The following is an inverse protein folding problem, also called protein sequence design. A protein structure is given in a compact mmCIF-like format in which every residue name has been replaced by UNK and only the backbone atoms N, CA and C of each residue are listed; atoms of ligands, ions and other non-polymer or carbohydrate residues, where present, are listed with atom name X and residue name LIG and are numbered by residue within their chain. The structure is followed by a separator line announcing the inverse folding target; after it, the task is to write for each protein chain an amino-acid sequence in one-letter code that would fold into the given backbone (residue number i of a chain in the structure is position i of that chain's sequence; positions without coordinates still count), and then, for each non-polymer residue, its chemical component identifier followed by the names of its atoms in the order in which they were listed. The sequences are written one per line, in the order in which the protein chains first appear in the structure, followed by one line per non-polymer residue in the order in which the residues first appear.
data_IF_048834127685
#
_entry.id   IF_048834127685
#
_cell.length_a   1.000
_cell.length_b   1.000
_cell.length_c   1.000
_cell.angle_alpha   90.00
_cell.angle_beta   90.00
_cell.angle_gamma   90.00
#
_symmetry.space_group_name_H-M   'P 1'
#
loop_
_entity.id
_entity.type
_entity.pdbx_description
1 polymer ?
#
# COMPACT_ATOMS: atom_id res chain seq x y z
N UNK A 1 12.69 -22.75 24.50
CA UNK A 1 13.03 -21.10 24.45
C UNK A 1 11.59 -20.35 24.03
N UNK A 2 11.16 -20.25 24.69
CA UNK A 2 9.60 -19.14 23.95
C UNK A 2 10.68 -17.89 23.27
N UNK A 3 10.51 -17.51 22.15
CA UNK A 3 11.20 -16.55 21.35
C UNK A 3 9.35 -15.70 21.63
N UNK A 4 9.98 -14.32 22.69
CA UNK A 4 8.49 -13.73 22.80
C UNK A 4 8.37 -12.73 21.49
N UNK A 5 7.52 -13.30 20.63
CA UNK A 5 6.96 -12.78 18.70
C UNK A 5 6.57 -11.13 19.03
N UNK A 6 6.86 -10.63 20.11
CA UNK A 6 6.40 -9.02 20.48
C UNK A 6 7.19 -8.24 19.79
N UNK A 7 7.40 -7.70 18.71
CA UNK A 7 8.16 -6.49 18.01
C UNK A 7 7.55 -5.41 19.06
N UNK A 8 8.39 -4.53 20.25
CA UNK A 8 7.58 -3.57 20.72
C UNK A 8 7.37 -2.14 18.91
N UNK A 9 6.44 -2.05 18.77
CA UNK A 9 5.77 -0.97 18.10
C UNK A 9 5.30 0.23 18.62
N UNK A 10 6.05 1.78 18.62
CA UNK A 10 5.52 2.67 19.33
C UNK A 10 4.25 3.13 18.19
N UNK A 11 3.03 3.25 18.93
CA UNK A 11 1.73 3.95 18.44
C UNK A 11 2.19 5.04 17.85
N UNK A 12 2.99 5.88 16.75
CA UNK A 12 2.44 7.22 16.29
C UNK A 12 0.68 7.44 15.90
N UNK A 13 0.50 8.61 17.12
CA UNK A 13 -0.48 8.82 16.22
C UNK A 13 -0.33 10.29 15.65
N UNK A 14 -0.92 10.44 14.79
CA UNK A 14 -0.43 11.75 13.62
C UNK A 14 -1.50 12.55 13.98
N UNK A 15 -0.62 13.81 14.10
CA UNK A 15 -2.12 14.53 14.63
C UNK A 15 -2.83 15.39 13.85
N UNK A 16 -4.34 15.71 13.63
CA UNK A 16 -5.08 15.76 12.65
C UNK A 16 -4.92 16.92 11.60
N UNK A 17 -5.18 15.69 10.30
CA UNK A 17 -4.43 16.23 8.75
C UNK A 17 -5.77 17.30 8.43
N UNK A 18 -5.68 18.56 7.99
CA UNK A 18 -6.22 19.62 7.45
C UNK A 18 -7.04 18.66 6.48
N UNK A 19 -8.93 19.13 6.05
CA UNK A 19 -8.79 18.56 4.94
C UNK A 19 -8.87 18.95 3.73
N UNK A 20 -9.30 18.15 2.96
CA UNK A 20 -8.49 18.43 1.36
C UNK A 20 -9.43 19.36 0.86
N UNK A 21 -8.60 19.77 -0.44
CA UNK A 21 -9.67 20.85 -1.40
C UNK A 21 -10.75 20.36 -2.60
N UNK A 22 -11.58 21.19 -3.09
CA UNK A 22 -12.58 21.06 -3.27
C UNK A 22 -12.99 19.65 -4.86
N UNK A 23 -11.96 19.35 -5.15
CA UNK A 23 -11.62 17.95 -6.34
C UNK A 23 -12.08 16.64 -5.86
N UNK A 24 -11.32 16.47 -4.67
CA UNK A 24 -11.70 14.74 -4.47
C UNK A 24 -12.70 14.28 -3.66
N UNK A 25 -13.51 13.46 -4.16
CA UNK A 25 -14.28 12.87 -3.46
C UNK A 25 -13.90 11.77 -2.42
N UNK A 26 -13.28 12.09 -1.57
CA UNK A 26 -12.71 11.21 -0.32
C UNK A 26 -13.80 9.78 0.21
N UNK A 27 -13.49 8.89 -0.57
CA UNK A 27 -14.15 7.32 0.29
C UNK A 27 -14.11 7.72 2.35
N UNK A 28 -15.16 7.89 2.61
CA UNK A 28 -15.15 8.38 4.05
C UNK A 28 -15.29 6.42 4.15
N UNK A 29 -14.14 6.52 5.26
CA UNK A 29 -13.76 4.59 6.09
C UNK A 29 -15.32 4.74 6.80
N UNK A 30 -15.69 3.54 6.65
CA UNK A 30 -17.09 3.15 7.64
C UNK A 30 -15.96 2.94 8.52
N UNK A 31 -16.71 3.78 9.77
CA UNK A 31 -16.09 3.76 11.31
C UNK A 31 -17.04 1.80 12.05
N UNK A 32 -17.45 1.48 10.98
CA UNK A 32 -17.64 0.55 11.50
C UNK A 32 -16.53 -0.60 10.97
N UNK A 33 -15.20 -0.66 10.37
CA UNK A 33 -14.45 -1.18 9.71
C UNK A 33 -12.76 -1.22 10.91
N UNK A 34 -13.04 -1.94 11.79
CA UNK A 34 -12.05 -2.36 12.71
C UNK A 34 -10.64 -3.18 12.21
N UNK A 35 -9.86 -2.34 11.72
CA UNK A 35 -8.20 -3.19 11.53
C UNK A 35 -8.14 -4.02 12.40
N UNK A 36 -8.34 -4.67 13.46
CA UNK A 36 -8.05 -5.11 14.62
C UNK A 36 -6.80 -5.23 14.99
N UNK A 37 -6.40 -6.48 15.33
CA UNK A 37 -4.83 -6.30 15.45
C UNK A 37 -3.81 -6.14 14.28
N UNK A 38 -4.38 -5.72 13.44
CA UNK A 38 -3.12 -5.57 11.82
C UNK A 38 -2.71 -4.40 12.62
N UNK A 39 -0.60 -4.17 12.95
CA UNK A 39 0.07 -3.57 12.91
C UNK A 39 -0.14 -2.82 10.94
N UNK A 40 -0.37 -0.96 11.46
CA UNK A 40 0.21 -0.49 10.14
C UNK A 40 1.23 0.47 10.19
N UNK A 41 2.10 0.44 9.36
CA UNK A 41 2.83 1.26 8.81
C UNK A 41 3.45 2.02 7.65
N UNK A 42 3.10 3.52 7.61
CA UNK A 42 3.72 4.47 7.07
C UNK A 42 5.05 4.68 6.70
N UNK A 43 5.86 4.48 5.65
CA UNK A 43 6.71 4.58 5.43
C UNK A 43 7.28 5.62 4.44
N UNK A 44 7.37 7.04 4.94
CA UNK A 44 7.87 8.13 4.46
C UNK A 44 9.26 8.90 3.99
N UNK A 45 9.52 9.94 3.53
CA UNK A 45 11.02 10.18 3.26
C UNK A 45 11.13 10.96 1.84
N UNK A 46 12.13 11.54 1.32
CA UNK A 46 12.59 12.40 -0.11
C UNK A 46 12.52 11.14 -1.17
N UNK A 47 12.12 11.75 -2.08
CA UNK A 47 12.35 10.91 -3.58
C UNK A 47 13.68 10.00 -3.71
N UNK A 48 14.13 9.00 -3.95
CA UNK A 48 15.13 8.75 -3.92
C UNK A 48 16.00 8.01 -2.79
N UNK A 49 15.35 8.37 -1.79
CA UNK A 49 16.22 7.92 -0.09
C UNK A 49 16.15 6.32 0.16
N UNK A 50 15.65 5.38 -0.75
CA UNK A 50 15.15 4.13 -0.87
C UNK A 50 14.14 3.42 0.30
N UNK A 51 12.89 4.43 0.65
CA UNK A 51 11.75 3.93 0.91
C UNK A 51 11.01 2.55 0.53
N UNK A 52 10.79 2.06 -1.06
CA UNK A 52 10.48 1.01 -1.64
C UNK A 52 11.44 -0.09 -1.19
N UNK A 53 12.75 -0.02 -1.42
CA UNK A 53 13.81 -0.44 -0.79
C UNK A 53 13.76 -0.95 0.40
N UNK A 54 13.36 -0.15 1.33
CA UNK A 54 13.15 -0.69 2.64
C UNK A 54 12.20 -1.27 2.84
N UNK A 55 11.01 -0.86 2.31
CA UNK A 55 9.64 -1.59 2.72
C UNK A 55 9.59 -2.99 2.40
N UNK A 56 9.84 -3.41 0.54
CA UNK A 56 10.02 -4.48 0.33
C UNK A 56 10.76 -5.75 1.09
N UNK A 57 11.92 -5.23 1.60
CA UNK A 57 12.84 -6.22 2.55
C UNK A 57 12.30 -6.28 3.88
N UNK A 58 11.41 -5.17 4.41
CA UNK A 58 11.06 -5.27 5.53
C UNK A 58 9.53 -6.28 5.46
N UNK A 59 8.78 -6.16 4.13
CA UNK A 59 7.88 -6.60 4.06
C UNK A 59 8.32 -8.55 4.22
N UNK A 60 9.14 -9.22 3.54
CA UNK A 60 9.68 -10.17 3.15
C UNK A 60 10.24 -10.37 4.58
N UNK A 61 10.79 -9.61 5.82
CA UNK A 61 11.42 -9.79 6.92
C UNK A 61 10.09 -10.39 7.63
N UNK A 62 8.96 -9.95 7.87
CA UNK A 62 7.65 -10.27 8.59
C UNK A 62 7.08 -11.64 8.02
N UNK A 63 7.18 -11.42 6.80
CA UNK A 63 7.27 -12.49 6.60
C UNK A 63 7.47 -13.94 6.47
N UNK A 64 8.85 -14.22 6.54
CA UNK A 64 9.88 -15.15 7.06
C UNK A 64 9.57 -14.90 8.66
N UNK A 65 8.64 -14.09 9.08
CA UNK A 65 9.03 -14.19 10.59
C UNK A 65 7.48 -15.13 10.84
N UNK A 66 6.71 -16.00 9.86
CA UNK A 66 5.29 -16.25 10.06
C UNK A 66 4.52 -15.07 9.87
N UNK A 67 3.92 -13.73 9.83
CA UNK A 67 3.65 -12.90 10.09
C UNK A 67 2.87 -12.86 7.93
N UNK A 68 1.59 -12.53 7.70
CA UNK A 68 1.23 -12.20 6.85
C UNK A 68 1.09 -10.77 6.57
N UNK A 69 1.74 -10.07 5.25
CA UNK A 69 1.74 -9.10 5.18
C UNK A 69 1.55 -8.46 4.22
N UNK A 70 0.85 -7.53 3.93
CA UNK A 70 0.44 -6.88 2.43
C UNK A 70 0.88 -5.38 2.68
N UNK A 71 1.67 -4.96 1.08
CA UNK A 71 2.43 -3.63 1.23
C UNK A 71 1.63 -2.95 -0.29
N UNK A 72 1.37 -2.03 0.27
CA UNK A 72 0.54 -1.23 -0.76
C UNK A 72 1.68 -0.36 -1.10
N UNK A 73 1.94 0.12 -2.19
CA UNK A 73 2.57 1.42 -2.93
C UNK A 73 1.56 2.63 -3.42
N UNK A 74 1.54 3.51 -2.91
CA UNK A 74 0.98 4.87 -2.86
C UNK A 74 1.68 5.99 -3.56
N UNK A 75 2.60 5.93 -4.61
CA UNK A 75 3.66 6.54 -5.18
C UNK A 75 2.85 6.07 -6.65
N UNK A 76 2.58 7.25 -7.29
CA UNK A 76 1.95 7.25 -9.48
C UNK A 76 3.70 6.28 -10.20
N UNK A 77 5.10 6.28 -9.53
CA UNK A 77 5.57 5.96 -9.94
C UNK A 77 5.60 3.83 -9.84
N UNK A 78 4.29 3.34 -9.27
CA UNK A 78 3.96 2.06 -8.90
C UNK A 78 4.83 1.22 -9.11
N UNK A 79 6.45 1.34 -8.78
CA UNK A 79 7.53 0.28 -8.37
C UNK A 79 7.75 -0.15 -6.95
N UNK A 80 7.00 0.32 -6.36
CA UNK A 80 6.67 -0.15 -4.61
C UNK A 80 7.43 -1.48 -4.56
N UNK A 81 6.97 -2.53 -5.39
CA UNK A 81 6.50 -3.67 -5.01
C UNK A 81 6.90 -4.69 -5.84
N UNK A 82 7.48 -4.32 -7.44
CA UNK A 82 8.56 -4.98 -8.19
C UNK A 82 9.37 -5.48 -7.70
N UNK A 83 9.90 -5.75 -6.80
CA UNK A 83 11.11 -6.52 -5.94
C UNK A 83 10.41 -7.89 -5.83
N UNK A 84 9.33 -8.00 -5.29
CA UNK A 84 8.64 -8.71 -4.77
C UNK A 84 8.03 -9.64 -5.80
N UNK A 85 7.31 -9.20 -6.10
CA UNK A 85 6.76 -9.24 -7.86
C UNK A 85 7.38 -10.16 -8.97
N UNK A 86 8.11 -9.82 -9.07
CA UNK A 86 9.93 -9.74 -9.97
C UNK A 86 9.19 -8.88 -11.22
N UNK A 87 7.82 -8.23 -11.62
CA UNK A 87 7.58 -7.78 -12.85
C UNK A 87 6.83 -6.09 -12.09
N UNK A 88 6.60 -5.30 -12.59
CA UNK A 88 5.57 -4.68 -12.54
C UNK A 88 4.09 -4.67 -13.06
N UNK A 89 3.33 -4.67 -12.06
CA UNK A 89 1.68 -5.18 -11.54
C UNK A 89 0.85 -4.47 -12.01
N UNK A 90 -0.24 -4.68 -12.62
CA UNK A 90 -1.24 -3.58 -12.83
C UNK A 90 -1.22 -3.01 -11.64
N UNK A 91 -2.01 -1.47 -11.62
CA UNK A 91 -2.04 -0.99 -10.50
C UNK A 91 -4.03 -0.88 -10.46
N UNK A 92 -4.17 -0.05 -8.92
CA UNK A 92 -5.46 -0.20 -8.93
C UNK A 92 -6.22 0.85 -9.76
N UNK A 93 -5.67 1.46 -10.24
CA UNK A 93 -6.15 2.94 -11.46
C UNK A 93 -6.20 2.44 -12.65
N UNK A 94 -5.80 0.79 -12.97
CA UNK A 94 -5.46 0.49 -13.85
C UNK A 94 -6.83 -0.50 -14.25
N UNK A 95 -7.03 -1.21 -12.88
CA UNK A 95 -8.39 -1.97 -13.05
C UNK A 95 -9.27 -1.04 -12.48
N UNK A 96 -9.64 -0.04 -12.06
CA UNK A 96 -10.74 0.86 -12.14
C UNK A 96 -11.23 1.20 -13.31
N UNK A 97 -9.98 1.24 -14.51
CA UNK A 97 -9.69 2.24 -15.64
C UNK A 97 -10.59 0.98 -16.74
N UNK A 98 -10.55 -0.44 -16.75
CA UNK A 98 -11.32 -1.88 -17.11
C UNK A 98 -12.54 -2.01 -16.80
N UNK A 99 -13.33 -1.59 -15.61
CA UNK A 99 -14.39 -1.61 -15.40
C UNK A 99 -14.90 0.16 -15.31
N UNK A 100 -14.67 0.89 -16.11
CA UNK A 100 -14.80 2.48 -16.44
C UNK A 100 -15.45 3.07 -14.94
N UNK A 101 -14.57 2.90 -14.09
CA UNK A 101 -14.45 3.44 -12.40
C UNK A 101 -15.86 2.78 -11.67
N UNK A 102 -16.29 1.83 -12.29
CA UNK A 102 -17.48 1.13 -11.34
C UNK A 102 -16.94 0.19 -10.63
N UNK A 103 -16.39 0.59 -9.25
CA UNK A 103 -15.68 0.28 -7.76
C UNK A 103 -16.62 -1.39 -7.44
N UNK A 104 -17.68 -1.03 -7.32
CA UNK A 104 -18.46 -2.21 -7.08
C UNK A 104 -18.22 -3.93 -8.37
N UNK A 105 -17.44 -3.41 -9.23
CA UNK A 105 -17.51 -4.44 -10.15
C UNK A 105 -16.32 -5.21 -9.88
N UNK A 106 -15.32 -4.69 -9.24
CA UNK A 106 -13.87 -5.40 -9.02
C UNK A 106 -13.79 -6.11 -7.70
N UNK A 107 -13.15 -7.33 -8.07
CA UNK A 107 -12.34 -8.40 -6.98
C UNK A 107 -11.36 -7.83 -6.56
N UNK A 108 -10.92 -8.62 -5.64
CA UNK A 108 -9.45 -7.94 -5.14
C UNK A 108 -8.15 -8.80 -5.92
N UNK A 109 -8.98 -9.92 -6.79
CA UNK A 109 -7.34 -10.43 -7.52
C UNK A 109 -7.25 -9.75 -8.82
N UNK A 110 -8.05 -8.30 -8.81
CA UNK A 110 -7.78 -7.70 -10.34
C UNK A 110 -6.63 -6.82 -9.91
N UNK A 111 -6.38 -6.49 -8.28
CA UNK A 111 -5.50 -5.18 -7.78
C UNK A 111 -4.52 -6.07 -7.01
N UNK A 112 -4.79 -7.52 -6.24
CA UNK A 112 -3.89 -7.62 -5.35
C UNK A 112 -3.07 -8.82 -5.83
N UNK A 113 -1.91 -8.95 -5.57
CA UNK A 113 -0.87 -9.92 -6.55
C UNK A 113 -0.15 -10.48 -5.58
N UNK A 114 -0.05 -11.89 -5.32
CA UNK A 114 0.99 -12.62 -4.63
C UNK A 114 2.24 -12.33 -5.09
N UNK A 115 3.26 -11.71 -3.99
CA UNK A 115 4.80 -11.48 -4.15
C UNK A 115 5.49 -12.41 -3.50
N UNK A 116 6.86 -12.56 -3.16
CA UNK A 116 8.00 -13.41 -2.84
C UNK A 116 7.58 -14.05 -1.08
N UNK A 117 7.20 -14.90 -1.16
CA UNK A 117 7.05 -15.72 0.04
C UNK A 117 5.43 -15.16 0.90
N UNK A 118 4.48 -14.94 0.05
CA UNK A 118 3.13 -14.73 0.11
C UNK A 118 2.99 -13.26 0.68
N UNK A 119 3.68 -12.38 0.40
CA UNK A 119 3.71 -10.91 0.67
C UNK A 119 2.53 -10.33 -0.43
N UNK A 120 1.27 -10.12 0.13
CA UNK A 120 0.55 -9.24 -0.77
C UNK A 120 1.19 -8.08 -1.57
N UNK A 121 0.68 -7.93 -2.65
CA UNK A 121 1.75 -6.33 -3.44
C UNK A 121 0.00 -5.62 -4.02
N UNK A 122 -0.34 -4.49 -3.62
CA UNK A 122 -0.85 -4.06 -4.43
C UNK A 122 0.02 -2.49 -5.06
N UNK A 123 -0.26 -1.78 -6.02
CA UNK A 123 0.43 -0.34 -5.95
C UNK A 123 -0.97 0.57 -6.85
N UNK A 124 -1.11 1.42 -6.04
CA UNK A 124 -2.40 2.69 -6.24
C UNK A 124 -2.33 2.70 -7.49
N UNK A 125 -1.41 3.30 -8.07
CA UNK A 125 -0.76 3.75 -9.49
C UNK A 125 -1.26 5.43 -9.09
N UNK A 126 -1.60 5.87 -10.51
CA UNK A 126 -1.58 7.37 -10.64
C UNK A 126 -2.14 8.30 -11.63
N UNK A 127 -2.30 9.14 -11.99
CA UNK A 127 -2.57 9.48 -13.47
C UNK A 127 -1.03 9.54 -14.09
N UNK A 128 -1.04 9.39 -15.49
CA UNK A 128 -0.32 9.38 -16.18
C UNK A 128 0.94 11.00 -15.88
N UNK A 129 2.28 10.07 -15.87
CA UNK A 129 3.10 11.88 -15.28
C UNK A 129 3.60 12.89 -16.38
N UNK A 130 2.62 13.86 -15.85
CA UNK A 130 2.53 15.29 -16.20
C UNK A 130 1.13 16.01 -16.30
N UNK A 131 -0.54 14.46 -16.14
CA UNK A 131 -1.30 15.22 -16.29
C UNK A 131 -2.14 15.49 -14.81
N UNK A 132 -1.16 15.60 -13.82
CA UNK A 132 -1.71 15.66 -12.23
C UNK A 132 -0.78 16.80 -11.64
N UNK A 133 -1.53 17.81 -10.69
CA UNK A 133 -0.94 19.09 -10.23
C UNK A 133 0.21 18.81 -9.60
N UNK A 134 1.47 19.00 -10.02
CA UNK A 134 2.91 18.78 -9.98
C UNK A 134 3.26 19.21 -8.36
N UNK A 135 4.32 18.29 -8.61
CA UNK A 135 6.06 18.65 -7.73
C UNK A 135 6.92 18.58 -9.00
#
# INVERSE_FOLDING_TARGET
MSLDNNIPVQLVDPPGSPPDGDGSVQVHLDPEIDIGQAQVFAVYGKGGIGKSTTSSNLSVAFSKLGKRVIQIGCDPKHDSTFTLTKALMPTVIDALEEVEFHSEELQIEDFVHEGYNGVMCVEAGGPPAGTGCGG
#
